data_IF_786809866952
#
_entry.id   IF_786809866952
#
_cell.length_a   1.000
_cell.length_b   1.000
_cell.length_c   1.000
_cell.angle_alpha   90.00
_cell.angle_beta   90.00
_cell.angle_gamma   90.00
#
_symmetry.space_group_name_H-M   'P 1'
#
loop_
_entity.id
_entity.type
_entity.pdbx_description
1 polymer ?
#
# COMPACT_ATOMS: atom_id res chain seq x y z
N UNK A 1 3.76 24.84 30.49
CA UNK A 1 2.90 24.22 29.66
C UNK A 1 4.11 24.09 28.46
N UNK A 2 5.06 24.71 28.26
CA UNK A 2 6.74 24.09 27.17
C UNK A 2 7.31 23.09 27.78
N UNK A 3 7.39 22.51 29.04
CA UNK A 3 7.69 21.45 30.45
C UNK A 3 6.95 20.90 30.09
N UNK A 4 5.73 20.60 30.14
CA UNK A 4 4.79 19.43 29.93
C UNK A 4 4.72 18.74 28.51
N UNK A 5 5.09 19.56 27.58
CA UNK A 5 4.89 19.28 25.84
C UNK A 5 6.23 18.50 26.13
N UNK A 6 7.60 19.12 25.99
CA UNK A 6 8.48 18.23 26.09
C UNK A 6 8.33 17.17 26.95
N UNK A 7 7.98 17.05 28.03
CA UNK A 7 8.11 15.35 28.93
C UNK A 7 6.73 14.70 28.04
N UNK A 8 5.73 14.96 27.56
CA UNK A 8 5.13 13.97 26.19
C UNK A 8 5.77 13.57 25.27
N UNK A 9 6.66 14.70 24.60
CA UNK A 9 7.46 14.03 23.88
C UNK A 9 8.51 13.19 24.10
N UNK A 10 9.25 13.39 25.40
CA UNK A 10 10.47 12.21 25.25
C UNK A 10 9.40 10.79 26.18
N UNK A 11 8.12 10.65 26.78
CA UNK A 11 7.73 9.69 26.79
C UNK A 11 6.81 9.27 25.60
N UNK A 12 6.64 9.66 24.66
CA UNK A 12 5.89 9.52 23.56
C UNK A 12 7.24 8.84 22.92
N UNK A 13 8.66 8.98 22.74
CA UNK A 13 9.39 8.44 21.89
C UNK A 13 10.00 7.48 23.02
N UNK A 14 9.88 6.93 24.17
CA UNK A 14 10.24 5.90 24.55
C UNK A 14 9.32 4.92 24.40
N UNK A 15 8.03 5.20 24.41
CA UNK A 15 7.15 4.10 24.07
C UNK A 15 7.06 3.98 22.39
N UNK A 16 7.59 4.62 21.59
CA UNK A 16 7.48 4.18 20.23
C UNK A 16 8.63 3.33 20.24
N UNK A 17 9.79 2.90 20.85
CA UNK A 17 10.76 2.52 21.14
C UNK A 17 10.52 0.87 21.47
N UNK A 18 9.34 0.98 22.36
CA UNK A 18 8.80 -0.17 22.44
C UNK A 18 8.12 -1.40 21.51
N UNK A 19 7.91 -0.56 20.80
CA UNK A 19 7.18 -1.41 19.10
C UNK A 19 7.90 -2.27 19.01
N UNK A 20 7.32 -2.92 18.18
CA UNK A 20 8.54 -4.18 17.60
C UNK A 20 8.03 -3.96 15.79
N UNK A 21 9.21 -3.25 15.61
CA UNK A 21 8.65 -2.80 14.34
C UNK A 21 9.17 -4.04 13.40
N UNK A 22 8.71 -4.21 11.73
CA UNK A 22 8.89 -5.75 11.04
C UNK A 22 10.61 -5.30 10.76
N UNK A 23 10.98 -6.44 10.23
CA UNK A 23 12.52 -6.42 9.99
C UNK A 23 12.59 -5.90 8.28
N UNK A 24 13.63 -5.60 7.97
CA UNK A 24 13.80 -5.13 6.39
C UNK A 24 13.47 -5.75 5.59
N UNK A 25 13.76 -7.31 5.74
CA UNK A 25 13.17 -8.30 4.93
C UNK A 25 12.08 -8.33 5.03
N UNK A 26 10.89 -8.54 6.05
CA UNK A 26 9.41 -8.80 6.17
C UNK A 26 8.93 -7.09 5.25
N UNK A 27 9.43 -6.13 5.57
CA UNK A 27 9.30 -4.53 4.57
C UNK A 27 9.12 -5.20 3.33
N UNK A 28 10.63 -5.86 2.98
CA UNK A 28 10.78 -5.91 1.15
C UNK A 28 9.80 -6.79 1.01
N UNK A 29 9.65 -8.07 1.43
CA UNK A 29 8.99 -9.09 1.07
C UNK A 29 7.69 -8.79 1.38
N UNK A 30 6.59 -7.78 2.19
CA UNK A 30 5.73 -7.45 1.98
C UNK A 30 5.18 -6.39 0.85
N UNK A 31 6.50 -5.62 0.79
CA UNK A 31 6.21 -4.42 -0.75
C UNK A 31 6.29 -5.43 -1.46
N UNK A 32 7.04 -6.17 -1.94
CA UNK A 32 7.11 -7.20 -3.25
C UNK A 32 5.40 -7.80 -4.00
N UNK A 33 5.02 -8.31 -2.63
CA UNK A 33 3.47 -8.96 -2.81
C UNK A 33 2.70 -7.73 -3.65
N UNK A 34 2.68 -6.95 -2.99
CA UNK A 34 2.00 -5.86 -3.04
C UNK A 34 2.22 -5.45 -4.60
N UNK A 35 3.55 -5.10 -4.97
CA UNK A 35 3.68 -4.80 -6.50
C UNK A 35 3.45 -5.98 -7.49
N UNK A 36 3.49 -6.96 -7.20
CA UNK A 36 3.50 -7.94 -8.40
C UNK A 36 1.68 -8.19 -8.07
N UNK A 37 0.80 -8.24 -7.04
CA UNK A 37 -0.59 -8.14 -7.15
C UNK A 37 -1.22 -6.97 -7.67
N UNK A 38 -0.37 -5.69 -7.56
CA UNK A 38 -1.01 -4.64 -8.60
C UNK A 38 -0.88 -5.09 -9.88
N UNK A 39 0.43 -5.80 -10.17
CA UNK A 39 0.65 -5.54 -12.02
C UNK A 39 -0.16 -6.97 -12.54
N UNK A 40 -0.47 -7.99 -11.80
CA UNK A 40 -1.32 -8.91 -11.87
C UNK A 40 -2.97 -8.54 -12.17
N UNK A 41 -3.44 -7.45 -11.19
CA UNK A 41 -4.80 -7.06 -11.52
C UNK A 41 -5.05 -6.10 -12.53
N UNK A 42 -3.87 -5.22 -12.57
CA UNK A 42 -3.86 -4.25 -13.71
C UNK A 42 -3.63 -4.48 -14.93
N UNK A 43 -3.20 -5.69 -15.25
CA UNK A 43 -3.06 -6.29 -16.63
C UNK A 43 -4.36 -6.81 -16.85
N UNK A 44 -4.95 -8.06 -15.78
CA UNK A 44 -6.32 -8.11 -16.16
C UNK A 44 -7.26 -7.56 -16.55
N UNK A 45 -7.54 -6.19 -15.79
CA UNK A 45 -8.75 -5.40 -15.91
C UNK A 45 -7.91 -5.00 -17.22
N UNK A 46 -7.00 -4.33 -17.40
CA UNK A 46 -6.62 -3.55 -18.62
C UNK A 46 -6.91 -4.25 -19.98
N UNK A 47 -7.34 -6.18 -19.78
CA UNK A 47 -7.62 -7.07 -20.52
C UNK A 47 -8.92 -7.23 -20.97
N UNK A 48 -9.49 -6.91 -19.97
CA UNK A 48 -11.49 -7.02 -19.74
C UNK A 48 -12.11 -5.65 -20.16
N UNK A 49 -11.20 -4.59 -20.22
CA UNK A 49 -11.76 -3.63 -20.43
C UNK A 49 -11.44 -2.96 -22.25
N UNK A 50 -10.17 -3.67 -22.74
CA UNK A 50 -10.07 -3.66 -23.91
C UNK A 50 -10.95 -4.36 -24.78
N UNK A 51 -11.49 -5.80 -24.09
CA UNK A 51 -12.02 -6.50 -24.63
C UNK A 51 -13.76 -6.43 -24.42
N UNK A 52 -14.06 -6.06 -23.45
CA UNK A 52 -15.54 -5.00 -23.40
C UNK A 52 -15.46 -3.61 -24.13
N UNK A 53 -14.62 -2.94 -24.59
CA UNK A 53 -14.85 -1.59 -25.31
C UNK A 53 -14.92 -2.21 -27.04
N UNK A 54 -14.14 -3.48 -27.11
CA UNK A 54 -14.49 -4.15 -28.44
C UNK A 54 -16.13 -4.72 -28.94
N UNK A 55 -16.61 -5.47 -27.90
CA UNK A 55 -18.05 -5.71 -27.81
C UNK A 55 -18.79 -4.86 -28.20
N UNK A 56 -19.00 -3.86 -26.80
CA UNK A 56 -19.44 -2.72 -26.43
C UNK A 56 -19.38 -2.06 -28.15
N UNK A 57 -18.46 -1.91 -28.50
CA UNK A 57 -17.83 -0.73 -30.33
C UNK A 57 -18.80 -1.83 -31.21
N UNK A 58 -19.19 -3.06 -31.17
CA UNK A 58 -19.40 -3.69 -32.40
C UNK A 58 -21.36 -3.54 -32.21
N UNK A 59 -21.53 -4.02 -30.44
CA UNK A 59 -22.33 -3.73 -30.70
C UNK A 59 -23.39 -2.44 -30.73
N UNK A 60 -22.89 -1.45 -30.80
CA UNK A 60 -23.58 0.05 -30.73
C UNK A 60 -23.65 0.14 -32.72
N UNK A 61 -22.64 -0.78 -33.22
CA UNK A 61 -23.08 -0.44 -34.47
C UNK A 61 -24.33 -0.90 -35.36
#
# INVERSE_FOLDING_TARGET
MIEKIKQFFREVKAETHKVVYPNREELIGSTWIVIITVIVISLFLGVVDLGLTKIVGVALR
#
